data_IF_975886175855
#
_entry.id   IF_975886175855
#
_cell.length_a   1.000
_cell.length_b   1.000
_cell.length_c   1.000
_cell.angle_alpha   90.00
_cell.angle_beta   90.00
_cell.angle_gamma   90.00
#
_symmetry.space_group_name_H-M   'P 1'
#
loop_
_entity.id
_entity.type
_entity.pdbx_description
1 polymer ?
#
# COMPACT_ATOMS: atom_id res chain seq x y z
N UNK A 1 -20.74 -13.32 20.67
CA UNK A 1 -19.54 -13.65 21.24
C UNK A 1 -18.60 -13.61 19.42
N UNK A 2 -19.33 -13.19 18.50
CA UNK A 2 -18.67 -13.59 17.12
C UNK A 2 -18.47 -12.28 16.84
N UNK A 3 -19.15 -11.23 17.09
CA UNK A 3 -19.52 -9.72 15.84
C UNK A 3 -18.66 -8.72 16.55
N UNK A 4 -17.74 -8.77 17.68
CA UNK A 4 -16.21 -8.17 18.19
C UNK A 4 -14.95 -8.20 17.30
N UNK A 5 -14.39 -9.38 16.96
CA UNK A 5 -13.50 -9.82 16.10
C UNK A 5 -13.59 -9.23 14.51
N UNK A 6 -14.87 -9.15 14.50
CA UNK A 6 -15.06 -8.65 12.87
C UNK A 6 -14.66 -7.36 12.25
N UNK A 7 -14.51 -6.63 13.65
CA UNK A 7 -14.69 -4.67 13.74
C UNK A 7 -12.95 -4.23 13.98
N UNK A 8 -12.59 -5.37 14.43
CA UNK A 8 -11.05 -4.75 15.02
C UNK A 8 -10.29 -5.14 13.86
N UNK A 9 -9.79 -3.76 13.32
CA UNK A 9 -8.78 -3.37 12.62
C UNK A 9 -7.50 -3.32 13.10
N UNK A 10 -6.97 -3.33 14.39
CA UNK A 10 -5.43 -4.19 14.10
C UNK A 10 -5.40 -5.94 14.07
N UNK A 11 -6.67 -6.28 14.82
CA UNK A 11 -6.60 -7.68 13.83
C UNK A 11 -6.41 -8.44 12.82
N UNK A 12 -6.60 -7.30 12.30
CA UNK A 12 -6.89 -7.26 10.37
C UNK A 12 -5.57 -7.42 10.21
N UNK A 13 -4.86 -6.02 10.44
CA UNK A 13 -3.57 -5.54 10.05
C UNK A 13 -2.79 -6.50 10.30
N UNK A 14 -2.71 -7.24 11.82
CA UNK A 14 -1.88 -7.85 11.86
C UNK A 14 -1.74 -9.58 11.28
N UNK A 15 -2.85 -9.90 10.64
CA UNK A 15 -3.32 -10.93 10.02
C UNK A 15 -2.76 -10.96 8.89
N UNK A 16 -2.78 -9.47 8.01
CA UNK A 16 -2.00 -9.56 7.44
C UNK A 16 -0.63 -9.20 7.17
N UNK A 17 0.08 -8.95 8.10
CA UNK A 17 1.34 -9.57 8.27
C UNK A 17 2.21 -11.01 8.08
N UNK A 18 1.04 -11.79 8.57
CA UNK A 18 1.17 -13.27 7.90
C UNK A 18 1.00 -13.72 7.14
N UNK A 19 0.88 -13.11 5.96
CA UNK A 19 1.07 -13.74 4.69
C UNK A 19 1.70 -14.37 4.42
N UNK A 20 1.83 -14.93 3.55
CA UNK A 20 3.36 -16.38 3.12
C UNK A 20 4.02 -15.78 2.83
N UNK A 21 3.90 -14.29 1.55
CA UNK A 21 4.51 -13.74 1.21
C UNK A 21 5.50 -13.02 2.24
N UNK A 22 4.74 -12.26 2.97
CA UNK A 22 5.76 -11.54 4.61
C UNK A 22 6.92 -12.57 4.71
N UNK A 23 6.52 -14.04 5.47
CA UNK A 23 7.35 -15.27 5.75
C UNK A 23 8.33 -15.10 4.45
N UNK A 24 7.96 -15.41 3.69
CA UNK A 24 9.10 -15.98 2.50
C UNK A 24 9.92 -14.50 2.26
N UNK A 25 10.02 -13.56 2.59
CA UNK A 25 10.75 -12.40 2.41
C UNK A 25 10.86 -11.69 4.18
N UNK A 26 11.24 -12.19 5.13
CA UNK A 26 11.72 -11.98 6.08
C UNK A 26 12.60 -10.90 6.26
N UNK A 27 13.40 -11.38 5.68
CA UNK A 27 15.04 -10.46 5.80
C UNK A 27 14.27 -9.72 4.99
N UNK A 28 13.79 -9.02 3.97
CA UNK A 28 13.81 -8.04 2.85
C UNK A 28 12.62 -7.40 2.61
N UNK A 29 11.28 -7.63 3.23
CA UNK A 29 10.05 -6.98 3.38
C UNK A 29 9.46 -5.81 4.11
N UNK A 30 10.70 -5.46 5.17
CA UNK A 30 11.11 -4.08 5.92
C UNK A 30 11.85 -2.69 4.84
N UNK A 31 12.19 -3.13 3.64
CA UNK A 31 12.52 -1.91 2.98
C UNK A 31 11.46 -1.48 2.01
N UNK A 32 10.25 -2.02 2.58
CA UNK A 32 8.97 -0.69 1.65
C UNK A 32 7.92 -1.58 2.51
N UNK A 33 7.98 -1.78 3.51
CA UNK A 33 6.71 -2.19 4.40
C UNK A 33 7.33 -2.04 6.02
N UNK A 34 6.25 -1.28 6.50
CA UNK A 34 6.65 -1.13 7.97
C UNK A 34 6.71 -2.32 9.02
N UNK A 35 7.88 -2.69 10.07
CA UNK A 35 7.87 -3.63 10.78
C UNK A 35 6.56 -3.87 11.37
N UNK A 36 6.28 -5.07 12.31
CA UNK A 36 5.10 -5.52 13.00
C UNK A 36 5.62 -6.02 13.94
N UNK A 37 5.80 -5.12 15.17
CA UNK A 37 6.33 -6.13 16.51
C UNK A 37 5.54 -6.88 17.28
N UNK A 38 4.08 -6.69 16.79
CA UNK A 38 3.48 -7.28 17.39
C UNK A 38 2.30 -6.77 18.54
N UNK A 39 1.50 -7.41 19.21
CA UNK A 39 0.63 -6.77 20.36
C UNK A 39 1.70 -6.20 21.71
N UNK A 40 0.98 -5.21 22.29
CA UNK A 40 1.13 -4.47 23.60
C UNK A 40 0.19 -4.10 24.15
N UNK A 41 0.17 -4.51 25.41
CA UNK A 41 -0.85 -3.89 26.40
C UNK A 41 -1.11 -2.71 26.55
N UNK A 42 -2.31 -2.13 26.42
CA UNK A 42 -2.65 -0.74 27.03
C UNK A 42 -3.74 -0.10 27.73
N UNK A 43 -3.85 0.93 28.40
CA UNK A 43 -4.72 1.13 29.28
C UNK A 43 -6.09 1.18 28.51
N UNK A 44 -5.79 1.51 27.06
CA UNK A 44 -7.14 1.88 26.35
C UNK A 44 -7.66 0.18 25.30
N UNK A 45 -6.69 -0.82 25.80
CA UNK A 45 -7.14 -2.17 25.45
C UNK A 45 -5.53 -2.42 24.34
N UNK A 46 -5.68 -3.83 23.77
CA UNK A 46 -5.01 -3.97 22.86
C UNK A 46 -4.01 -3.45 21.94
N UNK A 47 -3.03 -3.18 21.81
CA UNK A 47 -2.15 -2.22 20.24
C UNK A 47 -1.36 -3.27 19.50
N UNK A 48 -1.45 -2.85 17.83
CA UNK A 48 -0.14 -2.88 17.49
C UNK A 48 0.63 -2.83 16.97
N UNK A 49 1.96 -2.91 17.42
CA UNK A 49 3.31 -1.84 17.16
C UNK A 49 3.68 -2.64 16.07
N UNK A 50 3.72 -1.01 15.46
CA UNK A 50 4.73 -1.04 14.85
C UNK A 50 5.81 -0.08 13.89
N UNK A 51 7.28 -0.57 12.97
CA UNK A 51 7.74 1.30 13.38
C UNK A 51 7.16 2.09 13.08
N UNK A 52 7.45 3.10 13.61
CA UNK A 52 7.72 4.79 13.06
C UNK A 52 9.13 5.11 12.01
N UNK A 53 8.24 5.66 10.86
CA UNK A 53 9.44 5.47 9.69
C UNK A 53 9.95 7.25 10.32
N UNK A 54 10.37 7.36 9.99
CA UNK A 54 11.13 8.41 10.24
C UNK A 54 12.27 9.60 9.27
N UNK A 55 12.17 10.71 9.40
CA UNK A 55 13.07 11.40 8.22
C UNK A 55 14.87 11.67 9.00
N UNK A 56 15.42 12.25 8.27
CA UNK A 56 16.54 12.63 8.77
C UNK A 56 16.89 13.65 10.18
N UNK A 57 15.68 14.14 10.49
CA UNK A 57 15.86 14.28 11.72
C UNK A 57 15.41 14.05 13.24
N UNK A 58 14.55 12.63 12.45
CA UNK A 58 14.15 11.80 13.61
C UNK A 58 12.38 12.17 13.77
N UNK A 59 12.02 13.09 13.14
CA UNK A 59 10.74 13.04 12.91
C UNK A 59 9.68 12.33 12.02
N UNK A 60 8.76 12.06 12.19
CA UNK A 60 7.67 11.17 11.40
C UNK A 60 7.98 11.46 9.99
N UNK A 61 8.33 10.74 9.05
CA UNK A 61 8.12 11.04 7.47
C UNK A 61 6.85 11.05 7.00
N UNK A 62 7.20 12.44 6.09
CA UNK A 62 6.06 12.93 5.45
C UNK A 62 5.38 11.36 4.20
N UNK A 63 4.07 11.83 4.22
CA UNK A 63 3.35 10.89 3.24
C UNK A 63 3.60 11.39 2.30
N UNK A 64 3.47 10.21 0.79
CA UNK A 64 3.84 10.67 -0.27
C UNK A 64 2.46 11.67 -1.17
N UNK A 65 1.54 11.25 -0.16
CA UNK A 65 0.04 12.57 -0.80
C UNK A 65 0.61 14.02 -0.35
N UNK A 66 1.50 14.07 1.16
CA UNK A 66 1.68 15.53 1.42
C UNK A 66 2.96 16.15 0.44
N UNK A 67 3.87 15.15 0.13
CA UNK A 67 4.92 15.41 -0.71
C UNK A 67 4.43 16.25 -2.22
N UNK A 68 3.33 14.86 -2.78
CA UNK A 68 2.85 15.08 -4.02
C UNK A 68 2.06 16.52 -3.98
N UNK A 69 1.22 17.10 -2.94
CA UNK A 69 0.79 18.63 -2.80
C UNK A 69 1.73 19.38 -2.79
N UNK A 70 3.17 19.51 -2.39
CA UNK A 70 4.07 20.37 -2.47
C UNK A 70 4.93 20.44 -3.13
N UNK A 71 5.06 19.35 -4.03
CA UNK A 71 6.11 19.48 -4.84
C UNK A 71 5.93 18.73 -5.76
N UNK A 72 5.01 18.23 -6.14
CA UNK A 72 4.04 17.49 -7.42
C UNK A 72 5.16 16.48 -7.49
N UNK A 73 5.12 15.33 -8.77
CA UNK A 73 5.58 14.58 -9.30
C UNK A 73 6.68 14.19 -9.72
N UNK A 74 7.63 14.76 -9.32
CA UNK A 74 9.50 14.86 -9.74
C UNK A 74 9.71 13.70 -9.96
N UNK A 75 11.07 13.17 -10.41
CA UNK A 75 11.66 12.14 -10.81
C UNK A 75 12.31 11.60 -9.65
N UNK A 76 12.77 12.02 -8.39
CA UNK A 76 13.00 10.93 -7.26
C UNK A 76 12.06 10.06 -6.71
N UNK A 77 10.56 10.70 -6.90
CA UNK A 77 9.27 9.82 -6.39
C UNK A 77 9.07 8.83 -7.32
N UNK A 78 9.51 9.15 -9.10
CA UNK A 78 8.92 8.47 -9.73
C UNK A 78 9.74 6.98 -9.64
N UNK A 79 10.76 7.33 -9.61
CA UNK A 79 11.98 6.45 -9.19
C UNK A 79 11.54 5.73 -7.66
N UNK A 80 11.38 6.58 -6.62
CA UNK A 80 11.03 5.98 -5.29
C UNK A 80 9.75 4.82 -5.94
N UNK A 81 8.58 5.24 -6.62
CA UNK A 81 7.00 4.52 -7.14
C UNK A 81 7.92 3.13 -7.89
N UNK A 82 9.02 3.41 -8.99
CA UNK A 82 9.08 2.51 -9.63
C UNK A 82 9.83 1.32 -8.91
N UNK A 83 10.51 1.44 -8.11
CA UNK A 83 11.37 0.90 -6.96
C UNK A 83 10.43 0.11 -6.07
N UNK A 84 9.33 0.64 -5.54
CA UNK A 84 8.21 -0.18 -4.84
C UNK A 84 7.48 -1.07 -5.53
N UNK A 85 6.90 -0.52 -7.14
CA UNK A 85 6.41 -1.39 -7.93
C UNK A 85 7.06 -3.17 -8.22
N UNK A 86 8.91 -2.78 -8.15
CA UNK A 86 9.28 -3.83 -8.41
C UNK A 86 9.43 -4.55 -7.16
N UNK A 87 9.58 -3.95 -5.99
CA UNK A 87 9.44 -4.83 -4.99
C UNK A 87 8.00 -5.98 -4.89
N UNK A 88 7.10 -5.39 -4.97
CA UNK A 88 5.48 -5.65 -4.90
C UNK A 88 5.64 -6.76 -5.63
N UNK A 89 6.01 -6.34 -7.12
CA UNK A 89 6.18 -7.71 -7.80
C UNK A 89 6.90 -9.02 -7.92
N UNK A 90 8.08 -8.64 -7.28
CA UNK A 90 8.76 -9.78 -7.17
C UNK A 90 8.62 -10.55 -5.46
N UNK A 91 8.41 -9.47 -4.68
CA UNK A 91 7.48 -10.63 -3.13
C UNK A 91 6.83 -11.22 -3.03
N UNK A 92 5.59 -10.44 -3.77
CA UNK A 92 4.12 -11.15 -4.11
C UNK A 92 3.84 -10.94 -2.55
N UNK A 93 3.91 -9.38 -2.11
CA UNK A 93 2.98 -9.07 -0.76
C UNK A 93 2.07 -8.55 -1.28
N UNK A 94 0.61 -8.69 -0.99
CA UNK A 94 -0.65 -8.35 -0.65
C UNK A 94 -0.91 -7.13 -0.04
N UNK A 95 -1.18 -6.09 -0.72
CA UNK A 95 -2.08 -4.72 -0.12
C UNK A 95 -3.40 -4.52 -0.32
N UNK A 96 -4.05 -4.47 0.48
CA UNK A 96 -5.71 -4.00 0.23
C UNK A 96 -5.68 -2.38 -0.42
N UNK A 97 -4.91 -1.62 0.29
CA UNK A 97 -4.93 -0.35 0.07
C UNK A 97 -4.04 0.79 -0.83
N UNK A 98 -3.62 0.45 -1.23
CA UNK A 98 -1.91 0.91 -1.73
C UNK A 98 -2.34 2.67 -2.28
N UNK A 99 -2.22 3.58 -1.63
CA UNK A 99 -3.00 5.12 -1.64
C UNK A 99 -1.40 5.66 -1.16
N UNK A 100 -1.61 6.77 -1.79
CA UNK A 100 -0.19 7.98 -1.42
C UNK A 100 -0.34 8.79 0.08
N UNK A 101 -1.33 8.47 1.14
CA UNK A 101 -1.86 8.68 2.25
C UNK A 101 -1.04 7.49 3.15
N UNK A 102 -0.73 6.20 2.53
CA UNK A 102 -0.63 5.03 3.13
C UNK A 102 1.10 4.44 3.47
N UNK A 103 1.37 5.69 1.84
CA UNK A 103 2.77 5.41 1.58
C UNK A 103 3.92 7.16 2.45
N UNK A 104 4.63 7.03 3.09
CA UNK A 104 6.03 7.57 3.29
C UNK A 104 7.42 6.99 3.14
N UNK A 105 7.91 8.05 2.75
CA UNK A 105 9.01 9.04 2.54
C UNK A 105 9.97 8.78 2.91
N UNK A 106 10.57 7.55 3.47
CA UNK A 106 11.78 7.21 4.21
C UNK A 106 12.95 7.61 3.36
N UNK A 107 14.30 8.89 3.73
CA UNK A 107 15.36 8.97 3.03
C UNK A 107 16.36 7.62 3.08
N UNK A 108 16.91 7.70 1.75
CA UNK A 108 18.15 6.85 1.56
C UNK A 108 18.93 7.64 0.75
N UNK A 109 20.14 6.81 0.08
CA UNK A 109 21.28 7.39 -0.50
C UNK A 109 21.07 7.75 -1.67
N UNK A 110 19.98 7.55 -2.35
CA UNK A 110 19.20 8.05 -3.77
C UNK A 110 18.29 8.68 -4.05
N UNK A 111 17.96 9.42 -2.64
CA UNK A 111 16.66 10.12 -2.35
C UNK A 111 15.59 9.46 -1.11
N UNK A 112 14.57 8.86 -2.25
CA UNK A 112 13.42 8.68 -1.25
C UNK A 112 13.62 6.81 -1.32
N UNK A 113 13.12 6.56 -0.50
CA UNK A 113 12.29 5.57 -0.48
C UNK A 113 10.83 5.06 0.23
N UNK A 114 9.85 4.43 -0.66
CA UNK A 114 8.56 4.44 -0.15
C UNK A 114 8.58 3.34 1.09
N UNK A 115 7.64 3.71 2.16
CA UNK A 115 7.53 2.40 2.78
C UNK A 115 5.73 2.57 3.32
N UNK A 116 5.12 1.63 2.97
CA UNK A 116 3.95 1.01 3.15
C UNK A 116 3.89 1.21 5.28
N UNK A 117 2.93 2.14 5.42
CA UNK A 117 2.48 2.12 6.91
C UNK A 117 1.51 0.95 7.38
N UNK A 118 0.27 1.35 6.47
CA UNK A 118 -1.19 0.98 6.68
C UNK A 118 -1.77 0.31 5.14
N UNK A 119 -2.68 -1.05 5.25
CA UNK A 119 -2.82 -0.92 3.77
C UNK A 119 -1.94 -2.54 3.46
N UNK A 120 -1.74 -3.19 4.17
CA UNK A 120 -1.41 -4.74 4.37
C UNK A 120 -2.54 -5.41 3.87
N UNK A 121 -2.59 -6.90 3.01
CA UNK A 121 -3.13 -7.72 2.86
C UNK A 121 -4.38 -7.88 2.14
N UNK A 122 -5.28 -8.27 2.04
CA UNK A 122 -6.41 -8.35 0.84
C UNK A 122 -7.94 -8.07 1.33
N UNK A 123 -8.67 -7.04 0.45
CA UNK A 123 -10.17 -7.12 0.87
C UNK A 123 -11.07 -7.95 -0.06
N UNK A 124 -10.27 -8.81 -0.43
CA UNK A 124 -11.02 -9.72 -1.08
C UNK A 124 -12.01 -11.00 0.04
N UNK A 125 -13.29 -11.15 -0.52
CA UNK A 125 -13.65 -12.61 0.71
C UNK A 125 -13.01 -13.69 0.16
N UNK A 126 -12.45 -14.18 -1.07
CA UNK A 126 -12.13 -15.37 -1.41
C UNK A 126 -10.51 -15.03 -1.46
N UNK A 127 -9.61 -15.77 -0.63
CA UNK A 127 -8.05 -15.49 -0.34
C UNK A 127 -7.14 -16.10 -1.73
N UNK A 128 -7.63 -16.22 -3.25
CA UNK A 128 -6.74 -17.07 -4.05
C UNK A 128 -5.73 -16.57 -4.24
N UNK A 129 -5.47 -15.28 -4.05
CA UNK A 129 -3.83 -14.40 -4.32
C UNK A 129 -2.90 -15.33 -2.72
N UNK A 130 -3.48 -15.64 -2.10
CA UNK A 130 -2.63 -15.83 -1.14
C UNK A 130 -1.79 -17.69 -1.48
N UNK A 131 -2.67 -18.18 -2.04
CA UNK A 131 -1.84 -19.39 -2.35
C UNK A 131 -2.01 -19.82 -4.02
N UNK A 132 -2.01 -18.72 -4.94
CA UNK A 132 -1.52 -19.25 -6.77
C UNK A 132 -1.03 -17.79 -6.52
N UNK A 133 0.37 -17.94 -7.23
CA UNK A 133 0.87 -16.84 -7.90
C UNK A 133 0.45 -15.93 -8.82
N UNK A 134 -0.09 -16.39 -9.77
CA UNK A 134 -0.85 -15.86 -10.98
C UNK A 134 -2.03 -14.82 -10.45
N UNK A 135 -2.96 -15.45 -9.32
CA UNK A 135 -3.86 -14.20 -8.88
C UNK A 135 -2.82 -13.48 -7.91
N UNK A 136 -1.87 -13.48 -6.74
CA UNK A 136 -1.16 -12.61 -6.41
C UNK A 136 -0.56 -11.54 -7.05
N UNK A 137 0.02 -11.73 -8.70
CA UNK A 137 0.26 -10.79 -9.74
C UNK A 137 -0.45 -10.18 -10.06
N UNK A 138 -1.92 -10.53 -10.36
CA UNK A 138 -2.91 -9.66 -11.30
C UNK A 138 -3.22 -9.05 -10.13
N UNK A 139 -3.40 -9.34 -8.62
CA UNK A 139 -3.86 -8.18 -7.57
C UNK A 139 -3.04 -7.04 -7.54
N UNK A 140 -2.04 -7.57 -7.29
CA UNK A 140 -0.56 -6.33 -7.14
C UNK A 140 -0.85 -5.49 -8.46
N UNK A 141 -0.82 -5.95 -10.01
CA UNK A 141 -0.63 -4.86 -10.83
C UNK A 141 -2.29 -3.96 -10.91
N UNK A 142 -3.08 -4.42 -10.57
CA UNK A 142 -4.08 -3.93 -10.32
C UNK A 142 -4.28 -2.57 -9.48
N UNK A 143 -3.37 -3.14 -8.01
CA UNK A 143 -2.99 -1.97 -6.98
C UNK A 143 -1.87 -1.34 -7.21
N UNK A 144 -1.06 -1.44 -8.34
CA UNK A 144 -0.25 -0.36 -8.90
C UNK A 144 -0.85 0.45 -10.00
N UNK A 145 -1.89 0.01 -10.80
CA UNK A 145 -2.87 0.83 -11.95
C UNK A 145 -3.16 1.75 -10.65
N UNK A 146 -3.95 1.50 -9.78
CA UNK A 146 -4.84 2.22 -8.82
C UNK A 146 -3.95 3.41 -8.29
N UNK A 147 -2.75 3.10 -8.08
CA UNK A 147 -1.84 3.73 -7.52
C UNK A 147 -1.51 4.73 -8.25
N UNK A 148 -0.94 4.15 -9.41
CA UNK A 148 -0.33 5.02 -10.63
C UNK A 148 -1.71 6.24 -10.95
N UNK A 149 -2.60 5.82 -11.33
CA UNK A 149 -3.86 6.60 -11.07
C UNK A 149 -4.59 8.09 -10.10
N UNK A 150 -4.01 7.20 -9.20
CA UNK A 150 -3.97 8.42 -7.87
C UNK A 150 -3.09 9.08 -8.28
N UNK A 151 -1.35 8.97 -8.33
CA UNK A 151 -0.44 10.25 -8.36
C UNK A 151 -0.91 10.77 -9.78
N UNK A 152 -1.73 10.25 -10.74
CA UNK A 152 -2.44 11.42 -11.86
C UNK A 152 -3.10 12.33 -11.01
N UNK A 153 -3.80 11.78 -10.51
CA UNK A 153 -5.20 12.92 -10.06
C UNK A 153 -4.66 13.84 -8.51
N UNK A 154 -3.32 13.63 -7.93
CA UNK A 154 -2.95 14.14 -6.84
C UNK A 154 -2.28 15.18 -7.16
N UNK A 155 -1.74 15.43 -8.95
CA UNK A 155 -0.48 16.46 -9.61
C UNK A 155 -1.89 16.68 -10.48
N UNK A 156 -3.11 16.74 -10.85
CA UNK A 156 -3.80 17.40 -11.82
C UNK A 156 -4.44 18.58 -10.90
N UNK A 157 -5.39 19.72 -11.70
CA UNK A 157 -6.04 20.29 -10.87
C UNK A 157 -6.85 20.64 -10.45
N UNK A 158 -7.20 18.89 -10.04
CA UNK A 158 -8.22 18.54 -9.06
C UNK A 158 -9.66 18.99 -9.35
N UNK A 159 -10.02 19.46 -10.42
CA UNK A 159 -11.30 20.02 -11.16
C UNK A 159 -12.46 19.53 -10.74
N UNK A 160 -12.11 17.70 -10.91
CA UNK A 160 -12.94 16.56 -10.56
C UNK A 160 -12.73 15.88 -9.12
N UNK A 161 -13.44 15.75 -8.86
CA UNK A 161 -13.40 15.44 -7.03
C UNK A 161 -12.62 13.96 -7.65
N UNK A 162 -12.06 12.90 -6.20
CA UNK A 162 -11.35 12.19 -6.13
C UNK A 162 -12.72 10.65 -6.71
N UNK A 163 -13.80 11.06 -6.06
CA UNK A 163 -14.67 9.74 -5.81
C UNK A 163 -15.70 9.95 -7.44
N UNK A 164 -15.46 11.10 -8.09
CA UNK A 164 -16.28 11.31 -9.47
C UNK A 164 -14.82 10.44 -10.43
N UNK A 165 -13.68 10.65 -10.54
CA UNK A 165 -12.60 10.37 -11.03
C UNK A 165 -12.37 8.66 -10.85
N UNK A 166 -12.65 8.06 -9.62
CA UNK A 166 -12.73 6.95 -9.26
C UNK A 166 -14.35 6.13 -10.00
N UNK A 167 -14.86 6.76 -9.84
CA UNK A 167 -15.88 5.89 -11.00
C UNK A 167 -15.54 5.50 -12.19
N UNK A 168 -15.24 6.61 -12.44
CA UNK A 168 -15.06 6.89 -14.11
C UNK A 168 -13.52 5.67 -14.40
N UNK A 169 -12.80 5.78 -13.59
CA UNK A 169 -11.58 4.33 -13.43
C UNK A 169 -12.49 3.21 -13.96
N UNK A 170 -12.98 3.18 -12.34
CA UNK A 170 -13.63 1.57 -12.23
C UNK A 170 -14.39 1.25 -13.75
N UNK A 171 -14.94 2.26 -14.22
CA UNK A 171 -15.89 2.07 -15.38
C UNK A 171 -14.80 1.77 -16.92
N UNK A 172 -13.91 2.60 -16.52
CA UNK A 172 -12.96 2.39 -18.21
C UNK A 172 -12.15 1.05 -17.84
N UNK A 173 -11.68 0.24 -16.79
CA UNK A 173 -11.40 -0.85 -16.36
C UNK A 173 -11.48 -1.52 -16.80
N UNK A 174 -13.07 -2.01 -16.46
CA UNK A 174 -14.11 -2.93 -16.75
C UNK A 174 -14.37 -3.52 -18.41
N UNK A 175 -14.41 -1.83 -18.97
CA UNK A 175 -14.07 -2.16 -20.56
C UNK A 175 -13.08 -2.40 -21.34
N UNK A 176 -11.79 -2.40 -20.64
CA UNK A 176 -10.78 -2.67 -21.12
C UNK A 176 -10.34 -4.21 -20.76
N UNK A 177 -10.77 -4.58 -19.74
CA UNK A 177 -10.89 -6.41 -19.62
C UNK A 177 -11.61 -6.97 -20.47
N UNK A 178 -12.87 -6.32 -21.33
CA UNK A 178 -14.14 -6.65 -21.91
C UNK A 178 -13.19 -6.95 -23.09
N UNK A 179 -12.46 -6.02 -24.00
CA UNK A 179 -11.90 -5.77 -25.07
C UNK A 179 -10.70 -6.74 -25.00
N UNK A 180 -10.13 -7.30 -24.23
CA UNK A 180 -8.71 -7.87 -24.58
C UNK A 180 -8.99 -9.50 -24.33
N UNK A 181 -10.58 -9.69 -24.32
CA UNK A 181 -11.30 -10.96 -24.37
C UNK A 181 -11.97 -11.78 -25.46
N UNK A 182 -11.58 -10.28 -26.35
CA UNK A 182 -12.39 -10.60 -27.93
C UNK A 182 -11.01 -10.89 -29.11
#
# INVERSE_FOLDING_TARGET
MFREAYFDDNRREYAAYQQPAVARNQCTYDRHVARCYGWVRTTLGDGLVTDLIADLNGNPAQTLEEYLSEHGLDTLIQNAVCNLARFLRTSLILTKNLMPHNLVLAPNDLGYRLVLIDGLGLSTFLPLAKYSQYFAQRHIEKRLQWLYFRLEWEVSDRSISWRDTEATFRFSGMRLEVESKR
#
